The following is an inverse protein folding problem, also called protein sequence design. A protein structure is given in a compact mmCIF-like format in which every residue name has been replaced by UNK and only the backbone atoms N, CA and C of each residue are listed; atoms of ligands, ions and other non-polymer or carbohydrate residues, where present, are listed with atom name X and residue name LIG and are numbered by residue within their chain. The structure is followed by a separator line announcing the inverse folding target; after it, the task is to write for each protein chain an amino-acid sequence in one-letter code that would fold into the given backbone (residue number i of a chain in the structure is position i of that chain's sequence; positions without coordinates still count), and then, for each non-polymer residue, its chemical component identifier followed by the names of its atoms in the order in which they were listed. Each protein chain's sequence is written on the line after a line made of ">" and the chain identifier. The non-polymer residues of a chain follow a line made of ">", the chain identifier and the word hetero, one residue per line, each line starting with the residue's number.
data_IF_539282300753
#
_entry.id   IF_539282300753
#
_cell.length_a   1.000
_cell.length_b   1.000
_cell.length_c   1.000
_cell.angle_alpha   90.00
_cell.angle_beta   90.00
_cell.angle_gamma   90.00
#
_symmetry.space_group_name_H-M   'P 1'
#
loop_
_entity.id
_entity.type
_entity.pdbx_description
1 polymer ?
#
# COMPACT_ATOMS: atom_id res chain seq x y z
N UNK A 1 59.54 4.49 -1.41
CA UNK A 1 60.21 4.04 -3.10
C UNK A 1 58.87 3.37 -4.07
N UNK A 2 58.65 3.98 -5.11
CA UNK A 2 57.90 3.75 -5.62
C UNK A 2 56.43 3.20 -5.42
N UNK A 3 55.68 3.99 -5.62
CA UNK A 3 54.82 4.73 -6.98
C UNK A 3 53.98 3.42 -7.98
N UNK A 4 53.57 3.47 -8.50
CA UNK A 4 52.71 2.92 -9.82
C UNK A 4 51.50 3.12 -9.82
N UNK A 5 51.34 4.49 -10.36
CA UNK A 5 49.57 4.77 -11.05
C UNK A 5 49.33 4.23 -12.52
N UNK A 6 47.90 3.41 -12.10
CA UNK A 6 47.44 3.31 -13.18
C UNK A 6 46.12 3.91 -13.61
N UNK A 7 45.79 4.97 -14.78
CA UNK A 7 45.19 5.78 -15.47
C UNK A 7 44.83 5.13 -16.28
N UNK A 8 43.70 4.30 -16.37
CA UNK A 8 42.74 3.73 -17.66
C UNK A 8 42.00 4.81 -18.05
N UNK A 9 42.14 5.33 -19.06
CA UNK A 9 41.25 6.46 -20.19
C UNK A 9 40.43 6.04 -20.90
N UNK A 10 38.86 6.14 -20.80
CA UNK A 10 37.87 5.84 -21.58
C UNK A 10 38.13 6.79 -22.40
N UNK A 11 37.98 6.40 -23.46
CA UNK A 11 37.65 7.29 -24.60
C UNK A 11 36.25 7.40 -25.00
N UNK A 12 35.51 7.98 -25.55
CA UNK A 12 33.81 8.31 -26.01
C UNK A 12 33.57 7.58 -27.48
N UNK A 13 32.65 6.58 -27.81
CA UNK A 13 32.06 6.39 -28.71
C UNK A 13 31.00 7.17 -29.14
N UNK A 14 31.96 8.03 -29.75
CA UNK A 14 30.50 9.03 -31.02
C UNK A 14 30.39 8.11 -32.35
N UNK A 15 29.29 8.15 -33.06
CA UNK A 15 28.96 8.12 -34.32
C UNK A 15 28.36 6.31 -34.54
N UNK A 16 27.33 6.00 -34.44
CA UNK A 16 26.68 5.63 -35.59
C UNK A 16 24.90 5.78 -36.11
N UNK A 17 24.89 7.60 -36.15
CA UNK A 17 23.82 7.78 -36.97
C UNK A 17 23.93 7.35 -38.78
N UNK A 18 23.11 6.87 -39.15
CA UNK A 18 22.71 6.58 -40.87
C UNK A 18 22.11 4.90 -40.97
N UNK A 19 21.22 4.68 -41.06
CA UNK A 19 20.30 3.45 -42.04
C UNK A 19 18.98 3.30 -41.72
N UNK A 20 18.52 4.66 -42.86
CA UNK A 20 17.23 4.87 -42.30
C UNK A 20 16.57 4.10 -44.12
N UNK A 21 16.21 3.03 -44.45
CA UNK A 21 15.65 3.15 -45.62
C UNK A 21 14.30 4.41 -45.88
N UNK A 22 14.58 5.01 -47.21
CA UNK A 22 13.69 5.29 -47.67
C UNK A 22 12.10 5.00 -48.35
N UNK A 23 11.06 4.27 -47.82
CA UNK A 23 9.82 3.62 -48.37
C UNK A 23 9.18 4.80 -48.99
N UNK A 24 8.99 4.22 -50.28
CA UNK A 24 8.42 5.70 -51.26
C UNK A 24 6.80 5.11 -50.63
N UNK A 25 5.94 6.45 -50.78
CA UNK A 25 4.78 6.62 -50.85
C UNK A 25 4.03 5.94 -52.08
N UNK A 26 3.33 4.52 -52.11
CA UNK A 26 2.18 4.59 -53.06
C UNK A 26 0.98 5.09 -52.60
N UNK A 27 0.33 5.69 -52.90
CA UNK A 27 -1.23 6.14 -52.75
C UNK A 27 -2.18 4.64 -53.14
N UNK A 28 -2.20 4.35 -51.89
CA UNK A 28 -3.75 3.10 -52.26
C UNK A 28 -4.68 3.84 -51.45
N UNK A 29 -5.66 3.65 -52.15
CA UNK A 29 -6.85 4.37 -52.04
C UNK A 29 -7.89 4.09 -50.33
N UNK A 30 -8.20 4.91 -50.35
CA UNK A 30 -8.72 5.45 -48.66
C UNK A 30 -9.60 4.42 -49.03
N UNK A 31 -9.95 3.41 -47.92
CA UNK A 31 -11.40 2.12 -47.81
C UNK A 31 -11.51 2.56 -46.19
N UNK A 32 -13.29 2.06 -46.37
CA UNK A 32 -13.97 2.51 -44.90
C UNK A 32 -13.62 1.14 -43.81
N UNK A 33 -13.07 0.67 -44.11
CA UNK A 33 -12.32 -0.61 -43.21
C UNK A 33 -11.79 -0.50 -42.29
N UNK A 34 -10.34 0.83 -42.59
CA UNK A 34 -9.68 1.29 -41.33
C UNK A 34 -10.68 1.64 -40.33
N UNK A 35 -11.97 2.64 -40.56
CA UNK A 35 -12.62 3.42 -39.72
C UNK A 35 -13.12 2.81 -39.11
N UNK A 36 -13.36 1.34 -39.66
CA UNK A 36 -14.09 0.35 -38.44
C UNK A 36 -13.08 -0.79 -37.62
N UNK A 37 -11.96 -0.66 -37.70
CA UNK A 37 -11.37 -1.35 -37.33
C UNK A 37 -10.61 -0.84 -35.89
N UNK A 38 -10.85 0.75 -35.91
CA UNK A 38 -9.98 1.74 -34.81
C UNK A 38 -11.50 1.93 -33.94
N UNK A 39 -12.68 2.09 -34.39
CA UNK A 39 -13.56 1.66 -33.62
C UNK A 39 -13.84 0.95 -32.98
N UNK A 40 -13.65 -0.65 -33.30
CA UNK A 40 -14.15 -1.43 -32.34
C UNK A 40 -12.58 -1.63 -31.29
N UNK A 41 -11.44 -1.30 -31.58
CA UNK A 41 -10.49 -1.25 -30.73
C UNK A 41 -10.46 -0.66 -29.47
N UNK A 42 -11.37 0.49 -29.58
CA UNK A 42 -11.98 1.47 -28.74
C UNK A 42 -12.93 1.06 -27.47
N UNK A 43 -13.82 0.13 -28.34
CA UNK A 43 -14.67 -0.69 -27.56
C UNK A 43 -14.18 -1.53 -26.65
N UNK A 44 -13.58 -2.25 -26.90
CA UNK A 44 -12.89 -3.56 -26.94
C UNK A 44 -11.84 -3.46 -25.34
N UNK A 45 -11.02 -2.34 -25.37
CA UNK A 45 -10.37 -1.25 -24.58
C UNK A 45 -11.24 -1.31 -23.19
N UNK A 46 -12.40 -0.89 -23.16
CA UNK A 46 -13.18 -0.74 -21.97
C UNK A 46 -13.89 -1.66 -21.29
N UNK A 47 -13.58 -2.66 -21.97
CA UNK A 47 -13.70 -4.55 -21.04
C UNK A 47 -12.40 -5.00 -20.40
N UNK A 48 -11.79 -4.46 -21.05
CA UNK A 48 -10.60 -4.97 -20.13
C UNK A 48 -10.95 -4.89 -18.95
N UNK A 49 -11.56 -5.63 -17.94
CA UNK A 49 -12.01 -5.70 -16.48
C UNK A 49 -10.48 -6.35 -15.93
N UNK A 50 -10.34 -5.23 -14.82
CA UNK A 50 -8.97 -5.42 -14.35
C UNK A 50 -8.85 -6.76 -13.75
N UNK A 51 -7.64 -7.62 -14.50
CA UNK A 51 -7.42 -8.74 -13.73
C UNK A 51 -7.48 -8.72 -12.38
N UNK A 52 -7.24 -8.06 -11.59
CA UNK A 52 -7.88 -7.55 -10.05
C UNK A 52 -9.38 -7.86 -9.73
N UNK A 53 -9.98 -6.98 -10.67
CA UNK A 53 -11.43 -6.85 -10.39
C UNK A 53 -12.20 -8.52 -10.87
N UNK A 54 -11.91 -9.13 -12.11
CA UNK A 54 -11.49 -10.60 -12.09
C UNK A 54 -11.66 -11.81 -11.11
N UNK A 55 -10.29 -11.75 -10.61
CA UNK A 55 -10.28 -12.02 -9.24
C UNK A 55 -10.99 -12.11 -8.05
N UNK A 56 -11.18 -11.08 -7.73
CA UNK A 56 -11.56 -10.80 -6.36
C UNK A 56 -13.75 -11.31 -6.68
N UNK A 57 -13.40 -11.50 -8.31
CA UNK A 57 -15.44 -12.36 -8.16
C UNK A 57 -14.78 -14.12 -7.88
N UNK A 58 -13.84 -14.58 -7.40
CA UNK A 58 -13.46 -16.07 -7.14
C UNK A 58 -13.67 -15.86 -5.56
N UNK A 59 -14.02 -15.28 -5.08
CA UNK A 59 -13.70 -15.53 -3.36
C UNK A 59 -14.58 -16.57 -3.39
N UNK A 60 -14.17 -17.73 -2.43
CA UNK A 60 -14.22 -19.29 -2.42
C UNK A 60 -15.13 -18.71 -1.21
N UNK A 61 -16.04 -19.88 -1.17
CA UNK A 61 -16.98 -20.12 -0.44
C UNK A 61 -16.73 -21.48 0.71
N UNK A 62 -17.20 -21.36 1.93
CA UNK A 62 -16.58 -22.00 3.15
C UNK A 62 -17.82 -22.21 3.73
N UNK A 63 -18.11 -23.72 3.46
CA UNK A 63 -19.15 -24.24 4.68
C UNK A 63 -19.22 -24.91 5.84
N UNK A 64 -19.46 -23.85 6.84
CA UNK A 64 -19.32 -24.43 8.52
C UNK A 64 -20.60 -25.49 8.62
N UNK A 65 -20.70 -26.36 9.44
CA UNK A 65 -21.40 -27.30 10.08
C UNK A 65 -21.57 -27.21 11.25
N UNK A 66 -23.23 -26.46 11.70
CA UNK A 66 -23.12 -26.49 13.07
C UNK A 66 -24.47 -26.84 13.82
N UNK A 67 -24.26 -27.24 14.82
CA UNK A 67 -25.54 -27.77 15.38
C UNK A 67 -27.25 -27.33 15.08
N UNK A 68 -27.34 -26.48 14.41
CA UNK A 68 -28.87 -25.43 13.75
C UNK A 68 -28.34 -25.62 12.10
N UNK A 69 -27.63 -26.27 11.65
CA UNK A 69 -27.35 -26.65 10.03
C UNK A 69 -26.28 -26.11 9.51
N UNK A 70 -26.00 -26.21 8.55
CA UNK A 70 -24.87 -25.47 7.30
C UNK A 70 -25.28 -23.83 7.13
N UNK A 71 -23.91 -23.23 7.24
CA UNK A 71 -24.17 -22.02 6.97
C UNK A 71 -22.74 -21.82 5.99
N UNK A 72 -23.39 -20.96 4.97
CA UNK A 72 -21.86 -20.33 3.96
C UNK A 72 -21.63 -19.12 4.19
N UNK A 73 -20.32 -18.57 4.08
CA UNK A 73 -19.96 -17.74 4.10
C UNK A 73 -18.67 -17.54 3.27
N UNK A 74 -18.46 -16.45 2.84
CA UNK A 74 -17.07 -16.34 1.91
C UNK A 74 -15.95 -16.25 2.65
N UNK A 75 -15.06 -16.09 2.33
CA UNK A 75 -13.68 -16.83 3.10
C UNK A 75 -13.07 -15.30 3.96
N UNK A 76 -13.44 -13.91 3.47
CA UNK A 76 -13.14 -12.87 4.26
C UNK A 76 -14.15 -12.89 5.50
N UNK A 77 -15.57 -13.05 5.04
CA UNK A 77 -16.53 -13.41 6.15
C UNK A 77 -16.62 -14.26 7.14
N UNK A 78 -15.67 -15.29 6.73
CA UNK A 78 -14.97 -16.29 7.86
C UNK A 78 -14.38 -16.07 8.56
N UNK A 79 -13.50 -15.24 8.12
CA UNK A 79 -12.41 -15.04 8.77
C UNK A 79 -12.65 -13.55 9.31
N UNK A 80 -13.58 -12.89 9.36
CA UNK A 80 -13.90 -11.99 10.16
C UNK A 80 -14.45 -12.51 11.26
N UNK A 81 -15.07 -13.00 11.31
CA UNK A 81 -15.63 -14.37 12.58
C UNK A 81 -14.67 -14.46 13.56
N UNK A 82 -13.73 -14.62 13.42
CA UNK A 82 -12.13 -14.70 14.31
C UNK A 82 -11.23 -13.59 14.38
N UNK A 83 -12.28 -12.39 13.97
CA UNK A 83 -11.97 -11.06 14.42
C UNK A 83 -10.36 -10.88 13.13
N UNK A 84 -10.14 -11.72 12.06
CA UNK A 84 -9.29 -11.52 11.11
C UNK A 84 -9.85 -9.90 10.23
N UNK A 85 -9.03 -8.83 10.00
CA UNK A 85 -9.63 -7.77 9.17
C UNK A 85 -8.49 -8.22 8.20
N UNK A 86 -8.89 -7.80 6.83
CA UNK A 86 -7.49 -8.07 5.68
C UNK A 86 -7.38 -6.22 5.43
N UNK A 87 -6.00 -5.89 5.09
CA UNK A 87 -6.02 -4.75 4.45
C UNK A 87 -5.50 -4.98 3.08
N UNK A 88 -5.76 -5.24 2.10
CA UNK A 88 -5.18 -5.97 1.24
C UNK A 88 -5.77 -4.84 -0.46
N UNK A 89 -4.41 -4.65 -0.98
CA UNK A 89 -4.59 -3.29 -2.04
C UNK A 89 -4.37 -1.90 -1.59
N UNK A 90 -4.71 -0.97 -2.70
CA UNK A 90 -4.67 0.50 -2.41
C UNK A 90 -5.73 1.18 -1.33
N UNK A 91 -5.14 2.07 -0.41
CA UNK A 91 -5.85 2.26 0.50
C UNK A 91 -6.83 3.44 -0.21
N UNK A 92 -8.17 2.97 -0.46
CA UNK A 92 -9.17 4.20 -0.79
C UNK A 92 -10.50 4.46 0.07
N UNK A 93 -11.38 5.34 -0.54
CA UNK A 93 -12.67 6.01 0.74
C UNK A 93 -12.99 4.68 0.81
N UNK A 94 -13.39 4.02 0.10
CA UNK A 94 -14.09 2.65 -0.20
C UNK A 94 -13.83 1.39 0.83
N UNK A 95 -12.07 1.13 0.47
CA UNK A 95 -11.75 -0.06 1.47
C UNK A 95 -11.64 0.41 3.17
N UNK A 96 -11.46 2.07 3.52
CA UNK A 96 -11.51 2.46 4.51
C UNK A 96 -12.59 2.34 5.03
N UNK A 97 -13.78 3.20 4.73
CA UNK A 97 -15.33 2.81 5.39
C UNK A 97 -15.31 1.40 5.10
N UNK A 98 -14.99 0.35 4.62
CA UNK A 98 -14.95 -1.17 4.97
C UNK A 98 -14.54 -1.23 6.45
N UNK A 99 -13.49 -1.38 6.18
CA UNK A 99 -12.35 -1.83 7.27
C UNK A 99 -12.67 -0.96 8.88
N UNK A 100 -13.19 0.22 8.80
CA UNK A 100 -13.90 1.04 9.75
C UNK A 100 -14.75 0.67 9.90
N UNK A 101 -15.89 -0.11 9.67
CA UNK A 101 -16.73 -1.00 9.61
C UNK A 101 -16.75 -2.24 10.46
N UNK A 102 -16.20 -2.78 9.58
CA UNK A 102 -15.55 -3.96 10.06
C UNK A 102 -15.36 -3.78 12.14
N UNK A 103 -14.20 -2.87 11.88
CA UNK A 103 -13.69 -2.73 13.63
C UNK A 103 -14.15 -2.69 14.81
N UNK A 104 -15.40 -1.44 14.25
CA UNK A 104 -16.51 -0.93 15.05
C UNK A 104 -17.29 -1.74 15.20
N UNK A 105 -17.76 -3.15 14.03
CA UNK A 105 -18.70 -4.18 14.49
C UNK A 105 -17.94 -5.40 15.66
N UNK A 106 -16.60 -5.43 15.36
CA UNK A 106 -15.95 -6.49 16.23
C UNK A 106 -15.79 -5.57 17.84
N UNK A 107 -15.38 -4.60 17.66
CA UNK A 107 -15.40 -3.99 19.22
C UNK A 107 -16.98 -4.03 19.57
N UNK A 108 -18.04 -4.04 19.13
CA UNK A 108 -19.34 -4.03 19.63
C UNK A 108 -19.46 -5.16 19.92
N UNK A 109 -19.63 -6.45 19.31
CA UNK A 109 -19.02 -7.71 19.65
C UNK A 109 -18.67 -8.21 21.12
N UNK A 110 -17.29 -7.88 21.18
CA UNK A 110 -16.20 -7.72 21.78
C UNK A 110 -15.38 -7.09 22.16
N UNK A 111 -15.52 -5.75 22.80
CA UNK A 111 -14.37 -4.21 23.46
C UNK A 111 -13.22 -5.13 24.16
N UNK A 112 -13.20 -6.21 24.87
CA UNK A 112 -11.72 -6.82 25.42
C UNK A 112 -10.80 -7.87 24.57
N UNK A 113 -11.71 -8.46 23.33
CA UNK A 113 -10.25 -9.10 22.42
C UNK A 113 -10.40 -8.35 21.68
N UNK A 114 -9.03 -8.95 21.34
CA UNK A 114 -7.83 -8.14 20.05
C UNK A 114 -8.61 -8.26 18.81
N UNK A 115 -7.77 -7.38 18.07
CA UNK A 115 -8.48 -7.57 16.51
C UNK A 115 -7.29 -8.01 15.92
N UNK A 116 -7.19 -8.73 14.71
CA UNK A 116 -6.15 -8.86 13.97
C UNK A 116 -5.96 -8.62 12.96
N UNK A 117 -5.18 -7.24 12.12
CA UNK A 117 -5.31 -6.53 11.04
C UNK A 117 -3.71 -6.98 9.86
N UNK A 118 -4.50 -7.71 9.33
CA UNK A 118 -3.27 -8.33 8.28
C UNK A 118 -3.15 -7.45 6.59
N UNK A 119 -2.25 -6.68 6.68
CA UNK A 119 -1.79 -5.75 6.01
C UNK A 119 -1.09 -6.27 4.30
N UNK A 120 -1.22 -5.75 2.95
CA UNK A 120 -0.57 -6.33 1.82
C UNK A 120 -1.34 -5.41 1.04
N UNK A 121 -0.36 -3.58 1.39
CA UNK A 121 -1.11 -2.74 0.87
C UNK A 121 0.81 -1.70 0.26
N UNK A 122 -0.12 -1.21 -0.69
CA UNK A 122 0.80 -0.57 -1.67
C UNK A 122 0.65 0.96 -0.78
N UNK A 123 -0.39 1.87 -0.12
CA UNK A 123 -0.04 2.48 0.42
C UNK A 123 -1.91 3.02 -0.34
N UNK A 124 -1.78 4.27 -0.01
CA UNK A 124 -2.90 5.26 -1.16
C UNK A 124 -3.31 6.39 -0.69
N UNK A 125 -4.62 6.83 -0.82
CA UNK A 125 -5.39 8.07 -0.25
C UNK A 125 -5.44 8.30 1.63
N UNK A 126 -4.45 9.60 2.46
CA UNK A 126 -3.98 9.90 2.81
C UNK A 126 -5.31 10.34 4.30
N UNK A 127 -6.33 10.84 4.14
CA UNK A 127 -7.26 10.75 4.58
C UNK A 127 -8.52 9.65 4.59
N UNK A 128 -7.96 8.56 3.75
CA UNK A 128 -8.71 8.05 4.32
C UNK A 128 -7.72 6.59 4.90
N UNK A 129 -6.70 6.95 4.71
CA UNK A 129 -5.59 5.84 5.94
C UNK A 129 -5.84 6.67 7.21
N UNK A 130 -6.03 8.19 7.44
CA UNK A 130 -6.38 8.47 9.02
C UNK A 130 -7.33 8.13 9.53
N UNK A 131 -8.65 7.97 8.54
CA UNK A 131 -10.04 7.53 8.89
C UNK A 131 -10.20 6.47 9.93
N UNK A 132 -9.24 4.93 8.94
CA UNK A 132 -9.14 3.61 9.38
C UNK A 132 -8.06 4.31 11.05
N UNK A 133 -6.71 4.78 10.95
CA UNK A 133 -6.08 4.87 12.13
C UNK A 133 -7.08 5.32 13.20
N UNK A 134 -7.69 6.76 12.92
CA UNK A 134 -8.78 7.22 14.06
C UNK A 134 -9.06 6.58 14.66
N UNK A 135 -10.31 5.37 13.84
CA UNK A 135 -11.44 4.36 13.90
C UNK A 135 -10.19 2.94 14.75
N UNK A 136 -9.01 3.12 14.55
CA UNK A 136 -7.83 2.23 15.16
C UNK A 136 -7.99 2.40 16.62
N UNK A 137 -7.31 3.66 16.87
CA UNK A 137 -7.35 4.28 18.02
C UNK A 137 -8.45 4.43 19.19
N UNK A 138 -9.60 4.81 18.26
CA UNK A 138 -10.84 5.67 19.04
C UNK A 138 -11.50 3.85 19.48
N UNK A 139 -11.43 3.05 19.49
CA UNK A 139 -11.85 1.55 19.43
C UNK A 139 -11.30 1.18 20.52
N UNK A 140 -12.04 0.31 21.37
CA UNK A 140 -11.10 0.17 23.07
C UNK A 140 -10.58 -1.33 22.73
N UNK A 141 -10.97 -2.91 21.76
CA UNK A 141 -10.35 -3.69 21.02
C UNK A 141 -9.20 -3.50 20.73
N UNK A 142 -7.91 -4.31 21.14
CA UNK A 142 -6.50 -3.67 20.35
C UNK A 142 -6.35 -4.28 19.28
N UNK A 143 -6.05 -3.54 18.15
CA UNK A 143 -5.45 -3.97 16.87
C UNK A 143 -4.06 -4.23 16.40
N UNK A 144 -4.11 -5.84 16.53
CA UNK A 144 -2.51 -6.14 15.77
C UNK A 144 -2.58 -5.64 15.02
N UNK A 145 -1.30 -5.58 14.42
CA UNK A 145 -0.84 -5.82 12.82
C UNK A 145 0.20 -6.63 12.62
N UNK A 146 -0.46 -7.05 11.30
CA UNK A 146 0.57 -8.18 10.42
C UNK A 146 0.58 -7.87 9.14
N UNK A 147 1.89 -7.69 8.55
CA UNK A 147 2.51 -7.63 7.62
C UNK A 147 2.70 -8.78 6.90
N UNK A 148 2.04 -8.65 5.54
CA UNK A 148 2.21 -9.80 4.68
C UNK A 148 2.53 -9.60 3.64
N UNK A 149 3.69 -9.78 3.11
CA UNK A 149 4.29 -9.34 1.31
C UNK A 149 4.82 -8.12 1.60
N UNK A 150 3.82 -7.13 1.41
CA UNK A 150 4.20 -5.45 1.55
C UNK A 150 2.99 -4.29 2.43
N UNK A 151 3.93 -3.56 3.08
CA UNK A 151 3.16 -2.46 3.78
C UNK A 151 3.90 -1.04 3.28
N UNK A 152 3.77 -0.61 2.53
CA UNK A 152 4.42 0.89 2.13
C UNK A 152 3.51 2.46 1.86
N UNK A 153 3.93 3.43 2.32
CA UNK A 153 3.15 4.94 2.44
C UNK A 153 1.99 4.74 3.20
N UNK A 154 0.69 4.52 3.69
CA UNK A 154 -0.26 4.47 4.25
C UNK A 154 -0.35 2.86 4.63
N UNK A 155 -0.23 2.03 4.25
CA UNK A 155 0.07 1.03 4.67
C UNK A 155 1.14 0.71 5.99
N UNK A 156 2.19 1.39 5.42
CA UNK A 156 3.27 1.06 6.81
C UNK A 156 2.87 2.43 7.88
N UNK A 157 2.43 3.26 7.37
CA UNK A 157 1.32 3.93 8.75
C UNK A 157 0.28 3.12 9.52
N UNK A 158 0.12 2.61 9.13
CA UNK A 158 -1.35 1.46 9.49
C UNK A 158 -1.03 0.52 10.32
N UNK A 159 0.94 -0.33 9.64
CA UNK A 159 1.48 -1.14 10.36
C UNK A 159 1.58 -0.53 12.01
N UNK A 160 2.43 0.52 11.69
CA UNK A 160 3.07 0.81 12.53
C UNK A 160 2.09 1.29 13.89
N UNK A 161 0.66 1.70 13.54
CA UNK A 161 -0.56 2.34 14.20
C UNK A 161 -0.83 1.22 15.62
N UNK A 162 -0.50 -0.50 15.19
CA UNK A 162 -1.13 -0.83 15.64
C UNK A 162 -0.85 -1.01 17.36
N UNK A 163 -1.47 -2.00 18.03
CA UNK A 163 -0.82 -2.28 19.44
C UNK A 163 0.76 -2.46 20.04
N UNK A 164 1.21 -1.85 20.76
CA UNK A 164 2.15 -1.71 21.07
C UNK A 164 2.61 -2.70 21.75
N UNK A 165 4.18 -3.47 21.01
CA UNK A 165 4.47 -4.89 21.34
C UNK A 165 3.79 -5.75 20.77
N UNK A 166 2.74 -5.54 19.94
CA UNK A 166 1.99 -6.58 18.94
C UNK A 166 1.65 -6.22 17.25
N UNK A 167 2.94 -5.29 16.82
CA UNK A 167 3.14 -5.10 15.44
C UNK A 167 4.42 -6.39 15.30
N UNK A 168 3.74 -6.83 13.68
CA UNK A 168 4.12 -7.76 13.25
C UNK A 168 4.40 -8.17 12.09
N UNK A 169 6.30 -8.29 11.56
CA UNK A 169 5.93 -8.69 10.20
C UNK A 169 6.46 -9.77 10.04
N UNK A 170 6.51 -10.39 8.41
CA UNK A 170 6.80 -11.98 8.36
C UNK A 170 8.20 -11.36 7.63
N UNK A 171 9.43 -12.52 8.04
CA UNK A 171 10.20 -12.56 7.22
C UNK A 171 10.38 -11.86 5.92
N UNK A 172 10.06 -11.77 4.82
CA UNK A 172 10.09 -11.96 3.52
C UNK A 172 9.42 -10.40 3.25
N UNK A 173 8.93 -10.04 3.98
CA UNK A 173 7.80 -8.78 4.24
C UNK A 173 8.70 -7.29 3.93
N UNK A 174 8.30 -6.69 2.98
CA UNK A 174 8.89 -5.31 2.37
C UNK A 174 7.97 -3.78 3.12
N UNK A 175 8.89 -3.25 3.79
CA UNK A 175 8.69 -2.27 4.71
C UNK A 175 8.68 -0.90 3.74
N UNK A 176 8.00 0.21 3.27
CA UNK A 176 7.92 1.48 2.54
C UNK A 176 7.71 2.62 3.18
N UNK A 177 8.67 3.72 3.77
CA UNK A 177 8.15 4.85 4.17
C UNK A 177 8.54 6.06 3.40
N UNK A 178 7.55 7.23 3.08
CA UNK A 178 7.85 8.14 2.78
C UNK A 178 6.85 9.36 3.50
N UNK A 179 7.39 10.68 2.55
CA UNK A 179 6.29 12.18 2.94
C UNK A 179 5.35 11.64 1.94
N UNK A 180 4.27 12.60 2.45
CA UNK A 180 3.00 12.45 1.61
C UNK A 180 3.51 13.13 0.07
N UNK A 181 2.33 12.75 -1.02
CA UNK A 181 2.76 13.20 -2.19
C UNK A 181 1.63 13.90 -2.50
N UNK A 182 1.85 14.76 -3.41
CA UNK A 182 0.33 15.62 -3.58
C UNK A 182 0.48 16.95 -4.99
N UNK A 183 -0.20 17.27 -5.32
CA UNK A 183 0.13 18.07 -6.93
C UNK A 183 -1.31 18.61 -6.74
N UNK A 184 -1.28 19.91 -7.61
CA UNK A 184 -2.31 20.72 -8.05
C UNK A 184 -2.47 21.80 -8.83
N UNK A 185 -3.24 22.03 -9.34
CA UNK A 185 -3.35 22.81 -10.52
C UNK A 185 -4.54 23.74 -10.60
N UNK A 186 -4.16 25.23 -10.30
CA UNK A 186 -5.40 26.55 -10.22
C UNK A 186 -4.94 27.92 -9.92
N UNK A 187 -6.11 28.59 -9.48
CA UNK A 187 -5.34 29.91 -9.32
C UNK A 187 -3.93 30.07 -8.13
N UNK A 188 -3.15 31.30 -8.34
CA UNK A 188 -2.02 30.61 -7.60
C UNK A 188 -2.26 31.23 -6.32
N UNK A 189 -3.37 31.75 -5.73
CA UNK A 189 -3.60 31.65 -3.94
C UNK A 189 -3.91 29.92 -3.54
N UNK A 190 -4.81 29.45 -4.52
CA UNK A 190 -5.30 28.21 -4.28
C UNK A 190 -4.07 27.28 -4.20
N UNK A 191 -2.97 27.06 -5.11
CA UNK A 191 -1.66 26.23 -4.97
C UNK A 191 -1.23 26.87 -3.50
N UNK A 192 -1.31 28.08 -3.10
CA UNK A 192 -0.41 28.14 -1.95
C UNK A 192 -1.16 27.74 -0.72
N UNK A 193 -2.49 27.85 -0.49
CA UNK A 193 -3.04 26.91 0.83
C UNK A 193 -3.06 25.69 0.19
N UNK A 194 -3.25 24.60 -0.61
CA UNK A 194 -2.77 23.47 -0.62
C UNK A 194 -1.35 22.94 -0.32
N UNK A 195 -0.57 23.99 -0.48
CA UNK A 195 1.13 23.35 -0.63
C UNK A 195 0.78 24.07 1.13
N UNK A 196 0.29 24.61 2.02
CA UNK A 196 0.24 25.06 3.73
C UNK A 196 -0.18 23.48 4.02
N UNK A 197 -1.40 23.33 3.38
CA UNK A 197 -2.18 21.83 4.10
C UNK A 197 -1.53 20.64 3.57
N UNK A 198 -0.80 20.61 2.66
CA UNK A 198 0.17 19.26 2.47
C UNK A 198 1.01 19.07 3.50
N UNK A 199 1.92 20.73 3.87
CA UNK A 199 2.70 20.95 4.76
C UNK A 199 2.55 20.56 6.47
N UNK A 200 0.97 20.88 6.81
CA UNK A 200 0.76 20.68 8.05
C UNK A 200 0.17 19.22 8.03
N UNK A 201 -0.15 18.37 7.34
CA UNK A 201 -0.45 16.83 7.13
C UNK A 201 0.66 16.51 6.93
N UNK A 202 2.08 17.02 6.40
CA UNK A 202 3.48 16.27 6.91
C UNK A 202 4.14 16.24 7.75
N UNK A 203 3.86 17.14 8.43
CA UNK A 203 4.03 17.32 10.01
C UNK A 203 3.48 16.96 10.77
N UNK A 204 2.04 16.68 10.72
CA UNK A 204 1.38 15.38 11.38
C UNK A 204 1.11 13.93 11.35
N UNK A 205 1.82 13.69 10.12
CA UNK A 205 2.27 12.17 9.92
C UNK A 205 3.57 11.69 10.89
N UNK A 206 4.77 12.80 10.42
CA UNK A 206 5.78 12.79 11.25
C UNK A 206 5.56 12.51 12.92
N UNK A 207 4.77 13.58 13.33
CA UNK A 207 4.53 13.62 14.97
C UNK A 207 3.89 12.18 15.10
N UNK A 208 3.31 11.39 14.29
CA UNK A 208 2.62 10.13 14.60
C UNK A 208 3.73 9.21 14.25
N UNK A 209 4.25 9.19 13.33
CA UNK A 209 5.20 8.02 13.36
C UNK A 209 6.30 7.91 14.26
N UNK A 210 6.93 9.20 15.06
CA UNK A 210 7.49 9.42 16.44
C UNK A 210 7.20 8.78 17.48
N UNK A 211 5.79 8.92 17.71
CA UNK A 211 4.91 8.99 18.62
C UNK A 211 4.82 7.12 18.79
N UNK A 212 4.89 6.45 17.85
CA UNK A 212 4.70 4.88 17.16
C UNK A 212 5.66 4.42 17.68
N UNK A 213 7.04 4.71 16.75
CA UNK A 213 7.89 4.13 16.32
C UNK A 213 8.88 4.71 17.53
N UNK A 214 8.63 5.61 18.55
CA UNK A 214 9.83 5.95 19.54
C UNK A 214 11.21 6.79 19.06
N UNK A 215 10.74 7.36 17.52
CA UNK A 215 12.03 7.72 17.10
C UNK A 215 11.22 9.40 17.17
N UNK A 216 12.38 10.13 17.10
CA UNK A 216 12.67 11.74 17.16
C UNK A 216 11.69 12.54 15.89
N UNK A 217 11.26 13.08 15.93
CA UNK A 217 10.70 13.87 14.50
C UNK A 217 11.68 13.98 13.60
N UNK A 218 12.46 14.74 14.43
CA UNK A 218 13.59 15.05 13.29
C UNK A 218 14.40 13.71 12.37
N UNK A 219 14.41 12.70 13.08
CA UNK A 219 14.64 11.47 12.44
C UNK A 219 13.69 10.79 11.62
N UNK A 220 12.60 11.08 11.99
CA UNK A 220 11.27 10.60 10.79
C UNK A 220 11.02 11.19 9.83
N UNK A 221 11.59 12.28 9.95
CA UNK A 221 11.31 14.34 9.02
C UNK A 221 12.64 13.82 7.80
N UNK A 222 13.59 13.47 8.00
CA UNK A 222 14.65 12.54 7.29
C UNK A 222 14.46 11.76 6.76
N UNK A 223 14.19 10.26 7.18
CA UNK A 223 14.19 9.08 6.65
C UNK A 223 12.95 9.15 6.01
N UNK A 224 11.71 9.68 5.98
CA UNK A 224 10.43 10.01 5.35
C UNK A 224 10.82 10.99 3.96
N UNK A 225 11.70 11.80 4.03
CA UNK A 225 11.76 12.79 2.75
C UNK A 225 11.84 12.00 1.45
N UNK A 226 12.51 10.59 1.44
CA UNK A 226 12.36 10.17 0.18
C UNK A 226 12.08 8.53 0.43
N UNK A 227 11.81 7.85 -0.91
CA UNK A 227 11.07 6.27 -0.55
C UNK A 227 12.52 5.72 0.04
N UNK A 228 11.89 5.36 1.70
CA UNK A 228 13.05 4.79 2.40
C UNK A 228 12.46 3.01 2.67
N UNK A 229 13.08 2.02 1.84
CA UNK A 229 12.38 0.69 1.64
C UNK A 229 13.18 0.12 3.20
N UNK A 230 12.59 -1.23 3.55
CA UNK A 230 13.11 -1.54 5.21
C UNK A 230 12.66 -2.94 4.80
N UNK A 231 13.33 -4.00 5.11
CA UNK A 231 13.14 -5.72 5.64
C UNK A 231 12.67 -5.79 6.77
N UNK A 232 12.20 -6.50 6.78
CA UNK A 232 11.22 -6.75 8.69
C UNK A 232 12.22 -6.55 9.60
N UNK A 233 13.49 -6.92 9.36
CA UNK A 233 14.41 -6.48 10.89
C UNK A 233 15.10 -5.18 10.87
N UNK A 234 14.94 -4.57 9.53
CA UNK A 234 15.31 -2.95 9.78
C UNK A 234 13.83 -2.48 10.75
N UNK A 235 12.45 -2.58 9.65
CA UNK A 235 11.14 -2.14 10.59
C UNK A 235 11.50 -2.02 11.74
N UNK A 236 11.73 -3.23 12.10
CA UNK A 236 11.73 -3.23 13.70
C UNK A 236 12.97 -3.05 14.63
N UNK A 237 13.61 -2.74 13.97
CA UNK A 237 14.86 -1.88 14.72
C UNK A 237 15.04 -0.45 14.21
N UNK A 238 14.07 0.06 13.32
CA UNK A 238 13.83 1.50 13.62
C UNK A 238 12.23 1.20 13.93
N UNK A 239 11.53 0.46 14.70
CA UNK A 239 10.30 0.65 15.59
C UNK A 239 8.76 0.72 14.79
N UNK A 240 9.11 0.46 13.43
CA UNK A 240 7.57 0.14 12.89
C UNK A 240 7.08 -0.87 13.02
N UNK A 241 7.20 -2.13 13.52
CA UNK A 241 7.12 -3.35 14.36
C UNK A 241 7.96 -3.69 15.72
N UNK A 242 7.21 -4.75 15.93
CA UNK A 242 7.64 -5.36 17.53
C UNK A 242 8.29 -6.43 17.33
N UNK A 243 7.76 -7.59 16.16
CA UNK A 243 8.25 -8.34 15.75
C UNK A 243 8.57 -9.32 14.65
N UNK A 244 9.32 -9.94 14.21
CA UNK A 244 9.41 -10.79 13.32
C UNK A 244 9.11 -12.22 13.38
N UNK A 245 7.93 -12.20 12.73
CA UNK A 245 7.39 -13.80 12.95
C UNK A 245 8.05 -14.99 11.85
N UNK A 246 8.54 -15.85 11.98
CA UNK A 246 8.77 -17.13 11.07
C UNK A 246 7.84 -18.28 11.07
N UNK A 247 7.21 -18.14 11.75
CA UNK A 247 6.16 -19.28 12.78
C UNK A 247 5.24 -18.17 13.46
N UNK A 248 3.77 -18.88 13.30
CA UNK A 248 2.86 -18.87 14.49
C UNK A 248 3.33 -19.47 16.07
N UNK A 249 3.36 -18.97 16.48
CA UNK A 249 3.57 -19.46 18.34
C UNK A 249 2.26 -20.32 18.33
N UNK A 250 3.06 -21.65 18.51
CA UNK A 250 1.56 -22.33 19.02
C UNK A 250 1.22 -22.28 20.23
N UNK A 251 -0.62 -21.72 20.39
CA UNK A 251 -0.96 -21.67 21.52
C UNK A 251 -0.60 -22.51 22.52
N UNK A 252 -0.27 -22.26 23.95
CA UNK A 252 -0.10 -23.48 24.80
C UNK A 252 -1.12 -23.67 25.76
#
# INVERSE_FOLDING_TARGET
>A
MAVLSARTKLKPLAALTHLAPRLAARDIGGDELTGRLIRNSKKDFLFMRDPVTTALGLVPMVVEQTSRGERAYDIFSRLLKDRIVFLAGPVEDNMAALICAQLLHLEAENPKKEIQMYINSPGGVVTSGLAIYDTMQYIKSPVITLCLGMAASMGSFLLMAGEKGQRIALPNSRIMVHQPSGGFSGKASDIERHAEDILKTKRRLNELYAKHTGQTVETVEEVLDRDSFMSAEEAKAWGIVDHVWEKREAEG
#
